data_IF_232605831711
#
_entry.id   IF_232605831711
#
_cell.length_a   1.000
_cell.length_b   1.000
_cell.length_c   1.000
_cell.angle_alpha   90.00
_cell.angle_beta   90.00
_cell.angle_gamma   90.00
#
_symmetry.space_group_name_H-M   'P 1'
#
loop_
_entity.id
_entity.type
_entity.pdbx_description
1 polymer ?
#
# COMPACT_ATOMS: atom_id res chain seq x y z
N UNK A 1 -0.30 -13.95 19.91
CA UNK A 1 -0.69 -12.67 19.43
C UNK A 1 -0.60 -11.93 18.45
N UNK A 2 -0.74 -10.49 17.94
CA UNK A 2 -0.45 -10.37 16.52
C UNK A 2 0.78 -9.87 16.10
N UNK A 3 1.66 -10.25 17.20
CA UNK A 3 3.26 -10.31 17.06
C UNK A 3 3.71 -11.87 17.24
N UNK A 4 3.02 -12.40 17.07
CA UNK A 4 3.60 -14.56 17.02
C UNK A 4 3.63 -15.03 16.39
N UNK A 5 3.96 -14.64 14.89
CA UNK A 5 4.12 -15.67 13.85
C UNK A 5 5.20 -16.15 14.11
N UNK A 6 6.46 -15.41 13.98
CA UNK A 6 7.82 -15.64 14.80
C UNK A 6 8.06 -16.65 15.61
N UNK A 7 7.13 -16.78 16.16
CA UNK A 7 7.13 -18.39 17.63
C UNK A 7 6.60 -19.19 17.00
N UNK A 8 6.23 -20.31 18.27
CA UNK A 8 6.09 -21.52 18.12
C UNK A 8 4.46 -21.77 17.24
N UNK A 9 3.84 -20.40 17.20
CA UNK A 9 3.01 -19.70 16.21
C UNK A 9 2.98 -20.55 14.84
N UNK A 10 4.07 -19.90 14.81
CA UNK A 10 4.46 -19.92 13.11
C UNK A 10 4.77 -21.86 12.94
N UNK A 11 4.40 -22.73 13.38
CA UNK A 11 4.71 -24.17 13.54
C UNK A 11 4.24 -24.48 12.19
N UNK A 12 2.81 -24.00 11.80
CA UNK A 12 2.47 -24.54 10.56
C UNK A 12 3.01 -23.76 9.50
N UNK A 13 3.21 -22.90 9.04
CA UNK A 13 4.27 -21.94 8.28
C UNK A 13 5.42 -23.05 8.02
N UNK A 14 6.19 -23.35 8.98
CA UNK A 14 7.53 -24.07 8.97
C UNK A 14 7.23 -25.33 8.64
N UNK A 15 6.07 -26.23 9.04
CA UNK A 15 5.59 -27.30 8.24
C UNK A 15 4.98 -27.26 6.89
N UNK A 16 4.26 -25.82 6.01
CA UNK A 16 4.40 -25.94 4.53
C UNK A 16 5.42 -25.84 4.28
N UNK A 17 6.35 -24.65 4.26
CA UNK A 17 7.66 -24.51 3.68
C UNK A 17 9.02 -24.45 3.84
N UNK A 18 8.71 -25.67 4.72
CA UNK A 18 10.31 -26.46 5.31
C UNK A 18 11.02 -25.45 6.24
N UNK A 19 11.52 -26.06 7.39
CA UNK A 19 12.15 -25.00 8.36
C UNK A 19 13.03 -23.80 8.14
N UNK A 20 13.83 -24.61 6.96
CA UNK A 20 15.18 -23.68 6.16
C UNK A 20 14.35 -22.42 5.70
N UNK A 21 12.90 -22.47 5.22
CA UNK A 21 12.42 -21.51 4.39
C UNK A 21 11.76 -20.18 5.62
N UNK A 22 11.58 -21.06 6.84
CA UNK A 22 11.06 -20.63 8.22
C UNK A 22 12.43 -19.56 8.82
N UNK A 23 13.30 -20.12 9.03
CA UNK A 23 14.55 -19.66 9.36
C UNK A 23 14.93 -18.28 8.32
N UNK A 24 14.95 -18.17 7.33
CA UNK A 24 14.99 -17.10 6.34
C UNK A 24 14.01 -16.34 6.43
N UNK A 25 12.81 -16.70 6.24
CA UNK A 25 11.62 -15.62 6.88
C UNK A 25 12.07 -14.84 8.43
N UNK A 26 12.88 -15.68 9.14
CA UNK A 26 13.01 -14.52 10.63
C UNK A 26 14.33 -13.91 10.21
N UNK A 27 14.90 -14.34 9.29
CA UNK A 27 16.30 -13.75 9.23
C UNK A 27 16.02 -12.40 8.30
N UNK A 28 14.82 -12.29 7.62
CA UNK A 28 14.50 -11.64 6.64
C UNK A 28 13.95 -10.04 8.18
N UNK A 29 13.28 -10.42 8.76
CA UNK A 29 12.79 -9.63 10.25
C UNK A 29 14.41 -9.22 11.06
N UNK A 30 14.74 -9.92 11.26
CA UNK A 30 16.17 -9.60 12.12
C UNK A 30 16.81 -8.92 10.91
N UNK A 31 17.13 -8.80 9.75
CA UNK A 31 17.78 -8.22 9.39
C UNK A 31 16.85 -6.24 9.10
N UNK A 32 15.79 -6.40 9.08
CA UNK A 32 14.96 -4.83 9.40
C UNK A 32 14.83 -4.65 10.79
N UNK A 33 15.27 -5.59 11.99
CA UNK A 33 15.19 -5.36 13.32
C UNK A 33 16.22 -4.19 13.37
N UNK A 34 17.70 -4.95 12.77
CA UNK A 34 19.16 -4.14 12.39
C UNK A 34 18.77 -2.67 11.93
N UNK A 35 18.04 -2.55 10.61
CA UNK A 35 18.30 -1.28 10.19
C UNK A 35 17.43 -0.76 11.14
N UNK A 36 16.46 -1.14 11.53
CA UNK A 36 15.55 -0.02 12.53
C UNK A 36 15.80 0.65 13.42
N UNK A 37 17.27 0.02 14.19
CA UNK A 37 18.06 -0.02 15.29
C UNK A 37 19.18 1.00 14.80
N UNK A 38 19.55 0.86 14.17
CA UNK A 38 21.25 1.57 13.38
C UNK A 38 21.21 2.20 12.56
N UNK A 39 19.88 2.68 11.59
CA UNK A 39 19.84 3.52 10.56
C UNK A 39 19.70 4.77 11.18
N UNK A 40 20.31 5.95 10.68
CA UNK A 40 20.14 7.21 11.16
C UNK A 40 18.69 7.37 11.07
N UNK A 41 17.76 8.13 11.30
CA UNK A 41 16.42 8.56 11.59
C UNK A 41 15.89 8.86 10.26
N UNK A 42 16.57 9.64 9.02
CA UNK A 42 16.37 10.06 8.05
C UNK A 42 16.49 9.31 6.90
N UNK A 43 16.99 8.09 7.66
CA UNK A 43 17.56 7.18 6.35
C UNK A 43 16.84 6.05 6.68
N UNK A 44 15.72 5.56 8.04
CA UNK A 44 15.44 4.48 8.88
C UNK A 44 13.93 4.64 8.02
N UNK A 45 13.25 3.24 6.79
CA UNK A 45 12.47 3.28 6.61
C UNK A 45 11.00 2.79 7.64
N UNK A 46 11.33 2.05 8.25
CA UNK A 46 10.02 2.44 9.20
C UNK A 46 9.53 3.69 10.11
N UNK A 47 10.73 4.34 11.01
CA UNK A 47 10.90 5.89 10.95
C UNK A 47 9.96 6.69 10.02
N UNK A 48 10.56 6.30 8.71
CA UNK A 48 9.82 7.47 7.28
C UNK A 48 8.24 7.39 6.86
N UNK A 49 7.94 5.99 7.06
CA UNK A 49 6.79 5.71 6.75
C UNK A 49 5.50 6.17 7.87
N UNK A 50 6.04 5.79 9.18
CA UNK A 50 5.43 6.39 10.56
C UNK A 50 5.30 7.99 10.78
N UNK A 51 5.99 8.46 9.85
CA UNK A 51 5.82 10.06 10.10
C UNK A 51 5.44 10.79 9.04
N UNK A 52 5.09 9.85 7.80
CA UNK A 52 4.58 10.03 6.67
C UNK A 52 2.98 9.74 7.06
N UNK A 53 2.73 8.53 7.95
CA UNK A 53 0.90 8.12 8.56
C UNK A 53 0.93 9.28 9.51
N UNK A 54 1.29 10.23 10.54
CA UNK A 54 1.63 10.90 11.14
C UNK A 54 0.93 11.88 10.27
N UNK A 55 2.32 12.89 9.79
CA UNK A 55 1.79 14.08 8.65
C UNK A 55 0.04 13.36 8.04
N UNK A 56 -0.16 12.89 7.30
CA UNK A 56 -1.45 12.66 6.98
C UNK A 56 -2.62 12.60 8.02
N UNK A 57 -2.49 11.56 8.95
CA UNK A 57 -3.39 11.46 10.14
C UNK A 57 -3.58 12.46 10.75
N UNK A 58 -2.66 13.09 10.75
CA UNK A 58 -3.19 14.21 12.37
C UNK A 58 -2.89 16.11 11.91
N UNK A 59 -2.40 16.19 10.31
CA UNK A 59 -2.35 17.48 10.12
C UNK A 59 -3.25 17.35 8.86
N UNK A 60 -3.54 16.37 8.03
CA UNK A 60 -4.42 16.46 6.52
C UNK A 60 -5.77 15.62 6.76
N UNK A 61 -5.76 15.05 8.25
CA UNK A 61 -7.18 14.28 8.85
C UNK A 61 -7.36 12.95 7.98
N UNK A 62 -6.69 12.91 7.25
CA UNK A 62 -6.69 10.92 6.70
C UNK A 62 -6.82 10.28 7.68
N UNK A 63 -8.68 9.69 8.19
CA UNK A 63 -8.83 8.27 8.24
C UNK A 63 -8.44 6.95 8.35
N UNK A 64 -7.84 6.62 7.19
CA UNK A 64 -7.85 5.60 6.60
C UNK A 64 -6.38 5.05 5.86
N UNK A 65 -5.49 4.26 6.25
CA UNK A 65 -4.51 3.92 5.36
C UNK A 65 -4.67 2.80 3.97
N UNK A 66 -4.67 2.82 2.74
CA UNK A 66 -4.20 1.75 2.28
C UNK A 66 -2.92 0.98 1.57
N UNK A 67 -2.99 -0.33 2.17
CA UNK A 67 -2.17 -1.02 1.70
C UNK A 67 -2.65 -1.70 0.17
N UNK A 68 -1.74 -2.34 -0.80
CA UNK A 68 -2.41 -2.46 -2.05
C UNK A 68 -0.71 -2.96 -3.00
N UNK A 69 -0.62 -4.55 -2.40
CA UNK A 69 0.28 -5.34 -3.02
C UNK A 69 -0.52 -5.49 -4.28
N UNK A 70 0.26 -5.58 -5.37
CA UNK A 70 0.32 -6.25 -6.89
C UNK A 70 1.10 -6.92 -6.82
N UNK A 71 0.83 -8.28 -5.56
CA UNK A 71 1.27 -9.73 -5.69
C UNK A 71 -0.17 -10.40 -5.19
N UNK A 72 -0.35 -11.65 -5.62
CA UNK A 72 -1.56 -12.28 -5.13
C UNK A 72 -1.17 -13.07 -4.14
N UNK A 73 0.18 -13.84 -4.33
CA UNK A 73 0.34 -14.31 -2.77
C UNK A 73 0.35 -13.08 -1.53
N UNK A 74 0.31 -12.25 -1.52
CA UNK A 74 -0.46 -11.19 -0.62
C UNK A 74 -1.63 -11.01 -0.42
N UNK A 75 -2.34 -11.43 -0.87
CA UNK A 75 -3.78 -11.20 -0.83
C UNK A 75 -4.33 -10.76 0.89
N UNK A 76 -3.68 -11.41 1.75
CA UNK A 76 -3.94 -11.89 3.49
C UNK A 76 -3.02 -10.21 4.12
N UNK A 77 -2.06 -9.47 3.35
CA UNK A 77 -1.41 -8.77 3.99
C UNK A 77 -1.97 -7.73 4.69
N UNK A 78 -2.80 -7.30 3.40
CA UNK A 78 -4.14 -5.70 4.29
C UNK A 78 -4.62 -6.32 5.35
N UNK A 79 -5.02 -7.27 5.33
CA UNK A 79 -5.78 -7.97 6.58
C UNK A 79 -5.30 -8.64 7.95
N UNK A 80 -3.80 -9.30 7.60
CA UNK A 80 -2.75 -9.41 8.87
C UNK A 80 -2.43 -7.61 9.36
N UNK A 81 -2.45 -6.77 8.58
CA UNK A 81 -1.73 -5.31 9.52
C UNK A 81 -3.30 -4.85 9.78
N UNK A 82 -4.44 -5.49 9.50
CA UNK A 82 -5.59 -4.30 9.93
C UNK A 82 -5.44 -5.20 11.09
N UNK A 83 -5.01 -6.30 11.91
CA UNK A 83 -4.61 -6.40 13.09
C UNK A 83 -3.66 -6.22 13.77
N UNK A 84 -2.29 -5.87 13.15
CA UNK A 84 -0.79 -5.73 13.25
C UNK A 84 -1.17 -3.83 13.44
N UNK A 85 -2.04 -3.21 12.83
CA UNK A 85 -2.28 -1.95 13.45
C UNK A 85 -2.97 -1.34 14.23
N UNK A 86 -4.18 -1.68 13.70
CA UNK A 86 -5.26 -1.40 14.51
C UNK A 86 -5.79 -2.03 15.77
N UNK A 87 -5.34 -3.11 16.17
CA UNK A 87 -5.17 -2.94 17.35
C UNK A 87 -4.04 -3.03 18.47
N UNK A 88 -3.13 -2.67 18.02
CA UNK A 88 -1.53 -1.54 18.06
C UNK A 88 -1.92 0.17 18.69
N UNK A 89 -3.01 0.48 17.47
CA UNK A 89 -2.66 2.14 17.81
C UNK A 89 -4.08 2.36 17.86
N UNK A 90 -5.24 1.55 17.84
CA UNK A 90 -6.39 1.60 18.23
C UNK A 90 -6.88 1.90 19.91
N UNK A 91 -5.92 3.42 19.79
CA UNK A 91 -6.04 3.30 21.85
C UNK A 91 -6.38 5.02 21.44
N UNK A 92 -6.77 5.39 22.85
CA UNK A 92 -7.26 6.89 23.36
C UNK A 92 -6.50 7.24 24.55
N UNK A 93 -6.19 6.74 25.52
CA UNK A 93 -5.69 7.20 26.55
C UNK A 93 -3.69 6.56 26.43
N UNK A 94 -2.98 7.85 26.87
CA UNK A 94 -1.73 8.22 26.62
C UNK A 94 -0.78 6.75 27.68
N UNK A 95 0.03 6.78 27.55
CA UNK A 95 1.42 6.30 28.97
C UNK A 95 0.86 6.54 30.21
N UNK A 96 0.70 7.85 30.44
CA UNK A 96 0.12 8.58 31.61
C UNK A 96 -0.89 8.44 32.16
N UNK A 97 -2.16 7.95 31.29
CA UNK A 97 -3.33 7.95 31.82
C UNK A 97 -4.18 8.83 31.06
N UNK A 98 -3.64 9.99 30.78
CA UNK A 98 -4.42 11.11 29.84
C UNK A 98 -5.18 10.48 28.86
N UNK A 99 -6.48 10.98 28.24
CA UNK A 99 -6.93 11.07 27.42
C UNK A 99 -6.47 12.02 26.02
N UNK A 100 -6.17 11.32 25.20
CA UNK A 100 -5.48 12.22 23.72
C UNK A 100 -6.47 13.53 23.29
N UNK A 101 -6.27 14.44 22.68
CA UNK A 101 -6.87 15.50 21.83
C UNK A 101 -6.55 15.44 20.48
N UNK A 102 -5.76 13.94 19.88
CA UNK A 102 -5.53 13.84 18.39
C UNK A 102 -5.88 12.43 18.24
N UNK A 103 -6.13 12.47 16.63
CA UNK A 103 -6.00 11.22 15.94
C UNK A 103 -4.88 9.97 16.34
N UNK A 104 -5.16 9.18 16.21
CA UNK A 104 -4.42 7.92 17.01
C UNK A 104 -4.16 6.82 15.21
N UNK A 105 -3.99 5.28 15.58
CA UNK A 105 -4.18 4.41 14.82
C UNK A 105 -5.05 4.82 13.64
N UNK A 106 -4.64 4.52 12.48
CA UNK A 106 -5.72 4.95 11.33
C UNK A 106 -6.66 3.53 11.25
N UNK A 107 -7.84 3.58 10.02
CA UNK A 107 -8.14 2.32 9.68
C UNK A 107 -7.92 2.03 8.82
N UNK A 108 -7.11 0.56 8.51
CA UNK A 108 -6.28 0.09 7.58
C UNK A 108 -6.73 -1.00 6.79
N UNK A 109 -7.34 -0.83 5.42
CA UNK A 109 -7.69 -1.84 5.01
C UNK A 109 -6.97 -2.16 3.31
N UNK A 110 -7.48 -2.78 2.56
CA UNK A 110 -7.05 -2.93 0.74
C UNK A 110 -7.10 -4.16 0.47
N UNK A 111 -7.10 -4.35 -0.98
CA UNK A 111 -6.95 -5.77 -1.58
C UNK A 111 -5.96 -5.95 -2.68
N UNK A 112 -5.29 -6.99 -3.16
CA UNK A 112 -4.48 -6.79 -3.97
C UNK A 112 -4.63 -6.32 -5.27
N UNK A 113 -3.40 -5.30 -6.08
CA UNK A 113 -3.84 -5.19 -7.63
C UNK A 113 -3.65 -6.46 -8.30
N UNK A 114 -4.37 -6.54 -9.49
CA UNK A 114 -5.08 -5.41 -10.06
C UNK A 114 -6.62 -5.27 -9.65
N UNK A 115 -7.20 -6.41 -8.85
CA UNK A 115 -8.65 -6.55 -8.53
C UNK A 115 -9.05 -5.07 -7.87
N UNK A 116 -7.95 -4.84 -6.94
CA UNK A 116 -8.73 -3.14 -6.05
C UNK A 116 -8.90 -2.18 -7.17
N UNK A 117 -8.22 -2.10 -8.33
CA UNK A 117 -8.34 -1.04 -9.11
C UNK A 117 -10.07 -1.33 -9.75
N UNK A 118 -10.30 -2.08 -10.05
CA UNK A 118 -11.81 -2.62 -10.35
C UNK A 118 -12.93 -2.90 -9.57
N UNK A 119 -12.70 -2.49 -8.13
CA UNK A 119 -13.31 -2.42 -6.88
C UNK A 119 -13.83 -1.25 -5.97
N UNK A 120 -12.08 -0.29 -6.07
CA UNK A 120 -13.05 1.09 -5.00
C UNK A 120 -11.41 1.60 -5.77
N UNK A 121 -10.81 1.79 -6.28
CA UNK A 121 -9.96 2.78 -7.18
C UNK A 121 -10.67 3.79 -7.52
N UNK A 122 -12.21 3.98 -7.90
CA UNK A 122 -12.86 5.10 -8.21
C UNK A 122 -13.02 6.04 -7.17
N UNK A 123 -13.23 5.26 -6.31
CA UNK A 123 -13.33 6.64 -4.97
C UNK A 123 -11.82 7.09 -4.60
N UNK A 124 -11.09 6.16 -4.86
CA UNK A 124 -9.20 6.77 -4.22
C UNK A 124 -9.13 7.86 -5.17
N UNK A 125 -9.38 7.46 -6.85
CA UNK A 125 -8.99 8.76 -7.63
C UNK A 125 -10.13 9.84 -7.52
N UNK A 126 -11.62 9.55 -7.81
CA UNK A 126 -12.44 10.66 -7.77
C UNK A 126 -13.25 10.75 -6.28
N UNK A 127 -13.32 10.30 -5.44
CA UNK A 127 -13.77 10.96 -4.02
C UNK A 127 -13.30 11.82 -3.30
N UNK A 128 -14.53 12.02 -2.80
CA UNK A 128 -13.97 13.00 -1.26
C UNK A 128 -12.91 12.84 -0.62
N UNK A 129 -12.42 12.04 -0.08
CA UNK A 129 -11.79 11.79 1.14
C UNK A 129 -10.17 11.57 0.49
N UNK A 130 -9.18 11.58 1.19
CA UNK A 130 -7.92 11.57 1.72
C UNK A 130 -7.59 10.31 1.87
N UNK A 131 -6.64 9.70 1.05
CA UNK A 131 -6.38 8.11 1.44
C UNK A 131 -4.74 7.98 0.78
N UNK A 132 -3.87 7.95 1.64
CA UNK A 132 -2.80 7.57 2.01
C UNK A 132 -2.44 6.21 1.78
N UNK A 133 -1.81 5.73 0.13
CA UNK A 133 -1.54 4.16 -0.14
C UNK A 133 -0.26 3.55 -0.23
N UNK A 134 -0.07 2.61 0.48
CA UNK A 134 1.20 1.99 0.00
C UNK A 134 1.11 0.82 -0.73
N UNK A 135 1.67 1.12 -2.13
CA UNK A 135 1.90 -0.06 -3.32
C UNK A 135 2.64 -0.77 -3.15
N UNK A 136 2.86 -1.72 -2.84
CA UNK A 136 3.96 -2.69 -2.98
C UNK A 136 4.06 -3.79 -4.26
N UNK A 137 5.11 -4.02 -4.71
CA UNK A 137 5.42 -4.73 -6.11
C UNK A 137 6.63 -5.53 -5.94
N UNK A 138 6.89 -6.95 -6.51
CA UNK A 138 7.97 -7.61 -6.68
C UNK A 138 8.70 -7.28 -7.69
N UNK A 139 9.40 -6.87 -7.95
CA UNK A 139 10.60 -6.33 -9.66
C UNK A 139 10.09 -8.04 -10.30
N UNK A 140 10.31 -9.53 -9.47
CA UNK A 140 10.50 -10.63 -10.56
C UNK A 140 9.23 -11.34 -9.72
N UNK A 141 8.64 -12.05 -10.69
CA UNK A 141 7.36 -13.09 -10.43
C UNK A 141 7.91 -14.47 -10.00
N UNK A 142 7.07 -15.30 -9.22
CA UNK A 142 7.69 -16.54 -9.37
C UNK A 142 7.28 -17.29 -10.39
N UNK A 143 6.09 -16.72 -11.06
CA UNK A 143 5.13 -17.32 -12.06
C UNK A 143 5.35 -16.53 -13.29
N UNK A 144 6.66 -16.79 -14.07
CA UNK A 144 6.96 -16.04 -15.47
C UNK A 144 6.50 -16.36 -16.58
N UNK A 145 4.78 -16.73 -16.35
CA UNK A 145 4.10 -17.24 -17.77
C UNK A 145 4.31 -16.24 -18.69
N UNK A 146 4.03 -17.40 -20.09
CA UNK A 146 3.68 -16.48 -21.28
C UNK A 146 4.89 -15.10 -21.73
N UNK A 147 6.38 -15.91 -21.31
CA UNK A 147 7.00 -14.97 -21.46
C UNK A 147 7.64 -13.90 -20.45
N UNK A 148 6.75 -13.78 -19.04
CA UNK A 148 6.71 -13.11 -18.42
C UNK A 148 5.66 -11.61 -18.66
N UNK A 149 4.62 -11.83 -19.87
CA UNK A 149 3.90 -10.32 -19.89
C UNK A 149 2.91 -9.93 -18.88
N UNK A 150 2.57 -11.12 -17.88
CA UNK A 150 1.66 -10.68 -17.04
C UNK A 150 2.11 -10.05 -16.08
N UNK A 151 3.32 -10.27 -15.41
CA UNK A 151 3.77 -9.77 -14.71
C UNK A 151 4.33 -8.01 -15.46
N UNK A 152 4.61 -7.99 -16.54
CA UNK A 152 5.21 -6.58 -17.36
C UNK A 152 3.58 -6.22 -17.16
N UNK A 153 2.22 -6.32 -17.75
CA UNK A 153 1.23 -5.68 -17.40
C UNK A 153 0.92 -5.35 -15.99
N UNK A 154 1.31 -5.79 -15.46
CA UNK A 154 1.15 -5.94 -13.17
C UNK A 154 1.75 -4.74 -13.23
N UNK A 155 3.29 -4.95 -13.26
CA UNK A 155 4.04 -3.61 -13.04
C UNK A 155 3.93 -2.08 -13.62
N UNK A 156 3.23 -2.61 -15.10
CA UNK A 156 2.74 -1.16 -15.56
C UNK A 156 1.61 -0.55 -15.05
N UNK A 157 0.59 -1.20 -14.48
CA UNK A 157 -0.36 -0.96 -13.66
C UNK A 157 -0.31 -0.62 -12.24
N UNK A 158 0.95 -1.08 -11.75
CA UNK A 158 1.29 -0.60 -10.79
C UNK A 158 2.20 1.03 -10.42
N UNK A 159 3.24 1.25 -11.81
CA UNK A 159 3.30 2.52 -11.91
C UNK A 159 2.09 3.46 -12.35
N UNK A 160 1.13 2.91 -13.14
CA UNK A 160 0.42 3.87 -13.62
C UNK A 160 -0.76 4.79 -12.70
N UNK A 161 -1.22 3.53 -11.74
CA UNK A 161 -1.74 4.17 -11.03
C UNK A 161 -1.40 5.21 -9.90
N UNK A 162 -0.22 4.99 -9.74
CA UNK A 162 0.71 6.12 -8.16
C UNK A 162 0.88 7.37 -9.11
N UNK A 163 0.98 7.19 -10.54
CA UNK A 163 1.37 8.27 -11.74
C UNK A 163 0.03 8.73 -11.86
N UNK A 164 -0.87 8.38 -11.60
CA UNK A 164 -2.63 8.90 -12.18
C UNK A 164 -2.87 9.33 -11.05
N UNK A 165 -2.50 8.93 -9.66
CA UNK A 165 -2.77 9.48 -8.59
C UNK A 165 -1.78 10.93 -8.12
N UNK A 166 -0.73 11.25 -8.48
CA UNK A 166 0.10 12.21 -8.61
C UNK A 166 -0.72 13.64 -9.35
N UNK A 167 -0.48 13.15 -10.92
CA UNK A 167 -0.61 13.75 -11.82
C UNK A 167 -1.83 14.40 -12.14
N UNK A 168 -3.25 13.76 -11.86
CA UNK A 168 -4.45 13.64 -12.24
C UNK A 168 -4.68 13.80 -13.81
N UNK A 169 -5.71 14.49 -14.23
CA UNK A 169 -5.94 14.77 -16.11
C UNK A 169 -6.59 15.73 -15.74
N UNK A 170 -5.98 16.96 -16.50
CA UNK A 170 -6.31 18.46 -16.33
C UNK A 170 -7.87 18.43 -17.44
N UNK A 171 -8.90 19.47 -17.13
CA UNK A 171 -10.10 19.74 -17.74
C UNK A 171 -9.86 19.95 -19.15
N UNK A 172 -8.98 20.32 -20.14
CA UNK A 172 -7.70 20.58 -21.03
C UNK A 172 -7.41 19.38 -21.95
N UNK A 173 -6.73 18.75 -21.24
CA UNK A 173 -6.52 17.12 -21.32
C UNK A 173 -7.87 16.53 -21.86
N UNK A 174 -8.78 16.35 -21.08
CA UNK A 174 -9.90 15.48 -20.72
C UNK A 174 -10.83 16.36 -22.01
N UNK A 175 -11.19 17.56 -21.94
CA UNK A 175 -11.79 17.58 -23.36
C UNK A 175 -10.78 17.96 -24.67
N UNK A 176 -9.65 17.40 -24.79
CA UNK A 176 -9.13 17.36 -25.97
C UNK A 176 -9.33 15.85 -26.19
N UNK A 177 -9.18 15.18 -25.72
CA UNK A 177 -9.58 13.61 -25.36
C UNK A 177 -11.13 13.08 -26.17
N UNK A 178 -11.83 13.84 -25.08
CA UNK A 178 -13.31 13.48 -25.73
C UNK A 178 -13.91 13.98 -27.24
N UNK A 179 -12.88 15.19 -27.53
CA UNK A 179 -13.36 16.16 -28.74
C UNK A 179 -12.55 15.32 -30.29
N UNK A 180 -11.50 14.63 -29.84
CA UNK A 180 -10.87 13.90 -30.44
C UNK A 180 -11.32 12.15 -30.74
N UNK A 181 -12.46 11.82 -30.01
CA UNK A 181 -12.84 10.66 -29.58
C UNK A 181 -14.78 10.60 -30.47
N UNK A 182 -14.79 11.84 -31.24
CA UNK A 182 -16.07 12.05 -32.17
C UNK A 182 -17.25 12.91 -31.38
N UNK A 183 -16.97 13.07 -30.32
CA UNK A 183 -18.62 13.49 -29.46
C UNK A 183 -18.83 14.68 -30.41
N UNK A 184 -20.09 15.21 -29.82
CA UNK A 184 -21.07 16.56 -30.51
C UNK A 184 -20.69 17.64 -28.97
N UNK A 185 -20.38 18.69 -29.98
CA UNK A 185 -19.89 19.77 -28.56
C UNK A 185 -20.78 19.96 -27.27
N UNK A 186 -22.47 19.40 -26.95
CA UNK A 186 -22.95 19.12 -26.16
C UNK A 186 -22.70 18.21 -25.49
N UNK A 187 -22.57 16.69 -26.15
CA UNK A 187 -22.52 16.19 -24.91
C UNK A 187 -20.92 15.86 -24.11
N UNK A 188 -19.87 16.72 -25.20
CA UNK A 188 -18.37 16.71 -24.38
C UNK A 188 -18.65 17.91 -23.18
N UNK A 189 -19.52 18.93 -23.29
CA UNK A 189 -19.91 20.07 -22.14
C UNK A 189 -20.66 18.96 -20.85
N UNK A 190 -21.24 17.84 -20.86
CA UNK A 190 -22.11 17.04 -20.30
C UNK A 190 -21.17 16.06 -19.54
N UNK A 191 -20.18 15.53 -19.95
CA UNK A 191 -19.18 14.72 -20.17
C UNK A 191 -17.86 14.92 -19.35
N UNK A 192 -17.59 16.24 -19.59
CA UNK A 192 -16.38 16.78 -19.06
C UNK A 192 -16.17 16.82 -17.76
N UNK A 193 -16.72 17.61 -17.17
CA UNK A 193 -16.80 17.97 -15.43
C UNK A 193 -16.40 16.02 -14.59
N UNK A 194 -16.81 14.83 -15.01
CA UNK A 194 -17.08 13.58 -14.86
C UNK A 194 -15.52 12.69 -15.40
N UNK A 195 -14.50 13.56 -16.17
CA UNK A 195 -13.56 12.57 -17.00
C UNK A 195 -11.99 13.77 -15.75
N UNK A 196 -12.50 14.71 -15.08
CA UNK A 196 -11.44 15.51 -15.20
C UNK A 196 -10.76 14.63 -13.42
N UNK A 197 -9.51 14.26 -13.04
CA UNK A 197 -8.96 13.73 -12.34
C UNK A 197 -8.15 14.92 -11.16
N UNK A 198 -8.28 14.93 -10.34
CA UNK A 198 -7.31 16.22 -9.50
C UNK A 198 -6.25 15.80 -9.39
N UNK A 199 -5.75 14.65 -9.24
CA UNK A 199 -4.52 14.59 -9.23
C UNK A 199 -3.94 14.93 -7.19
N UNK A 200 -2.87 15.01 -7.22
CA UNK A 200 -2.55 15.67 -5.54
C UNK A 200 -2.86 14.46 -4.59
N UNK A 201 -2.35 13.07 -5.10
CA UNK A 201 -2.88 12.45 -4.04
C UNK A 201 -1.78 11.38 -3.81
N UNK A 202 -1.22 11.50 -2.41
CA UNK A 202 -0.19 10.71 -1.88
C UNK A 202 -0.06 8.86 -2.26
N UNK A 203 1.35 8.46 -2.35
CA UNK A 203 1.44 6.99 -2.52
C UNK A 203 2.84 7.11 -2.24
N UNK A 204 3.20 5.76 -1.58
CA UNK A 204 4.56 5.12 -1.19
C UNK A 204 4.54 4.22 -2.52
N UNK A 205 5.68 3.73 -3.42
CA UNK A 205 5.89 3.26 -4.03
C UNK A 205 7.28 1.81 -3.08
N UNK A 206 6.44 0.75 -2.81
CA UNK A 206 7.54 -0.55 -1.98
C UNK A 206 8.19 -0.90 -2.88
N UNK A 207 9.14 -1.00 -3.46
CA UNK A 207 9.34 -2.23 -4.55
C UNK A 207 10.84 -3.04 -4.16
N UNK A 208 10.34 -4.50 -3.97
CA UNK A 208 11.31 -5.38 -3.54
C UNK A 208 11.47 -6.00 -4.80
N UNK A 209 13.05 -6.97 -5.13
CA UNK A 209 13.69 -7.68 -6.13
C UNK A 209 12.61 -8.62 -6.19
N UNK A 210 12.05 -9.62 -5.42
CA UNK A 210 11.33 -10.81 -5.37
C UNK A 210 10.48 -11.23 -3.87
N UNK A 211 9.18 -11.71 -3.67
CA UNK A 211 8.65 -12.05 -2.67
C UNK A 211 9.47 -13.58 -2.11
N UNK A 212 10.09 -13.48 -1.50
CA UNK A 212 10.67 -14.42 -1.01
C UNK A 212 10.74 -14.55 0.63
N UNK A 213 10.97 -16.03 1.16
CA UNK A 213 10.72 -16.20 2.84
C UNK A 213 11.64 -14.94 3.11
N UNK A 214 12.83 -14.89 3.27
CA UNK A 214 13.21 -13.50 3.96
C UNK A 214 12.53 -12.07 3.39
N UNK A 215 12.46 -11.71 2.05
CA UNK A 215 11.89 -10.80 1.40
C UNK A 215 10.44 -10.55 2.77
N UNK A 216 9.79 -11.64 2.45
CA UNK A 216 8.45 -11.17 3.23
C UNK A 216 8.62 -10.64 4.99
N UNK A 217 9.65 -11.97 5.28
CA UNK A 217 10.08 -11.08 6.69
C UNK A 217 10.15 -9.53 7.11
N UNK A 218 11.44 -9.10 6.43
CA UNK A 218 11.46 -7.56 6.31
C UNK A 218 10.23 -6.70 5.79
N UNK A 219 9.41 -7.15 5.29
CA UNK A 219 8.46 -6.42 4.86
C UNK A 219 7.23 -6.61 6.21
N UNK A 220 7.39 -7.78 6.77
CA UNK A 220 6.37 -7.82 7.67
C UNK A 220 6.67 -7.32 9.00
N UNK A 221 7.81 -6.88 9.38
CA UNK A 221 8.70 -6.51 10.05
C UNK A 221 8.67 -5.10 9.96
N UNK A 222 8.80 -4.17 8.93
CA UNK A 222 9.48 -2.73 8.92
C UNK A 222 8.15 -2.20 8.89
#
# INVERSE_FOLDING_TARGET
GRYSLWSAIGLSISLHIGYDNFEKLLDGASYMDEHFQTAPLEKNAPVILALLGIWYSNFHGAETHALLPYDQYLHRFAAYFQQGDMESNGKYVTRSGSEVNYSTGPIVWGEPGTNGQHAFYQLIHQGTRLIPCDFIAPAHTHNPISGGVHHKILLANFLAQTEALMTGKSEAQAKEELEKSGMSPEAVKKILPHKVFKGNRPTNSIVVRKVTPFTLGALIAM
#
